data_IF_269563894052
#
_entry.id   IF_269563894052
#
_cell.length_a   1.000
_cell.length_b   1.000
_cell.length_c   1.000
_cell.angle_alpha   90.00
_cell.angle_beta   90.00
_cell.angle_gamma   90.00
#
_symmetry.space_group_name_H-M   'P 1'
#
loop_
_entity.id
_entity.type
_entity.pdbx_description
1 polymer ?
#
# COMPACT_ATOMS: atom_id res chain seq x y z
N UNK A 1 -5.98 13.78 0.40
CA UNK A 1 -7.09 12.31 0.87
C UNK A 1 -8.30 13.17 0.31
N UNK A 2 -8.60 13.06 -1.23
CA UNK A 2 -9.49 13.81 -1.71
C UNK A 2 -10.10 12.68 -2.72
N UNK A 3 -9.49 11.28 -2.10
CA UNK A 3 -10.50 10.06 -3.06
C UNK A 3 -10.96 9.71 -1.70
N UNK A 4 -11.87 8.03 -2.30
CA UNK A 4 -12.86 7.52 -1.38
C UNK A 4 -12.23 7.13 -0.51
N UNK A 5 -12.21 7.15 1.00
CA UNK A 5 -11.93 6.21 2.48
C UNK A 5 -12.80 6.08 3.05
N UNK A 6 -12.72 4.86 3.58
CA UNK A 6 -13.59 3.90 4.40
C UNK A 6 -14.60 4.90 5.29
N UNK A 7 -15.69 3.96 5.60
CA UNK A 7 -16.23 5.07 6.43
C UNK A 7 -17.61 4.48 7.37
N UNK A 8 -17.90 3.18 6.84
CA UNK A 8 -18.94 2.21 7.79
C UNK A 8 -19.32 1.22 6.56
N UNK A 9 -20.15 0.19 7.56
CA UNK A 9 -20.69 -0.99 6.75
C UNK A 9 -19.59 -2.04 6.63
N UNK A 10 -18.51 -2.37 7.07
CA UNK A 10 -17.51 -3.56 7.41
C UNK A 10 -18.19 -4.46 7.47
N UNK A 11 -18.00 -5.14 6.24
CA UNK A 11 -18.44 -6.93 6.64
C UNK A 11 -17.61 -7.96 6.05
N UNK A 12 -17.40 -8.94 6.33
CA UNK A 12 -17.05 -9.95 6.15
C UNK A 12 -17.58 -11.10 4.61
N UNK A 13 -17.22 -10.88 3.44
CA UNK A 13 -17.50 -11.62 2.84
C UNK A 13 -17.10 -13.35 2.29
N UNK A 14 -18.07 -14.56 2.14
CA UNK A 14 -17.28 -15.56 1.99
C UNK A 14 -16.46 -15.25 0.93
N UNK A 15 -15.63 -16.49 0.21
CA UNK A 15 -14.92 -16.56 -0.75
C UNK A 15 -15.37 -16.88 -2.18
N UNK A 16 -16.81 -17.34 -1.86
CA UNK A 16 -18.04 -18.02 -3.17
C UNK A 16 -18.27 -16.75 -3.31
N UNK A 17 -19.01 -15.48 -3.11
CA UNK A 17 -19.75 -14.37 -2.93
C UNK A 17 -19.11 -13.72 -3.51
N UNK A 18 -18.10 -13.29 -3.81
CA UNK A 18 -17.05 -12.50 -4.68
C UNK A 18 -16.08 -13.11 -5.67
N UNK A 19 -16.09 -12.42 -7.00
CA UNK A 19 -15.04 -13.51 -7.75
C UNK A 19 -14.11 -11.99 -8.02
N UNK A 20 -13.20 -11.99 -8.44
CA UNK A 20 -11.80 -11.84 -8.74
C UNK A 20 -12.49 -10.59 -10.13
N UNK A 21 -13.16 -11.12 -11.23
CA UNK A 21 -13.61 -10.00 -12.09
C UNK A 21 -14.58 -9.33 -11.68
N UNK A 22 -15.35 -9.38 -10.48
CA UNK A 22 -16.41 -8.04 -10.17
C UNK A 22 -15.43 -7.28 -9.31
N UNK A 23 -14.48 -7.83 -8.48
CA UNK A 23 -13.33 -6.69 -8.02
C UNK A 23 -12.63 -5.98 -9.25
N UNK A 24 -11.78 -6.51 -10.29
CA UNK A 24 -11.24 -5.99 -10.95
C UNK A 24 -12.49 -4.72 -11.83
N UNK A 25 -13.28 -5.12 -12.33
CA UNK A 25 -14.70 -4.17 -12.32
C UNK A 25 -14.99 -3.08 -11.97
N UNK A 26 -14.82 -3.06 -10.66
CA UNK A 26 -15.49 -2.07 -9.81
C UNK A 26 -15.14 -0.58 -9.96
N UNK A 27 -15.85 0.30 -9.86
CA UNK A 27 -14.84 1.21 -10.14
C UNK A 27 -14.16 1.73 -8.88
N UNK A 28 -12.94 3.03 -8.75
CA UNK A 28 -11.93 3.63 -7.86
C UNK A 28 -12.54 4.33 -7.27
N UNK A 29 -13.66 4.82 -7.76
CA UNK A 29 -14.55 5.76 -7.28
C UNK A 29 -15.84 5.45 -6.64
N UNK A 30 -16.14 4.10 -6.65
CA UNK A 30 -17.20 3.46 -5.95
C UNK A 30 -17.93 3.35 -4.53
N UNK A 31 -18.98 3.44 -4.74
CA UNK A 31 -19.50 3.71 -2.75
C UNK A 31 -19.12 2.42 -2.04
N UNK A 32 -18.72 1.10 -2.36
CA UNK A 32 -18.52 -0.22 -2.04
C UNK A 32 -17.25 -0.14 -2.52
N UNK A 33 -16.18 -0.41 -1.47
CA UNK A 33 -14.93 -0.35 -1.77
C UNK A 33 -14.25 -1.79 -1.17
N UNK A 34 -13.24 -2.69 -1.05
CA UNK A 34 -12.76 -3.85 -0.63
C UNK A 34 -11.25 -4.03 -0.25
N UNK A 35 -11.17 -4.70 1.07
CA UNK A 35 -9.58 -4.82 1.42
C UNK A 35 -9.85 -6.53 1.43
N UNK A 36 -8.88 -7.08 0.90
CA UNK A 36 -8.11 -8.70 0.40
C UNK A 36 -7.56 -8.63 1.35
N UNK A 37 -7.32 -10.38 1.44
CA UNK A 37 -6.12 -11.09 1.61
C UNK A 37 -6.06 -12.26 1.02
N UNK A 38 -4.78 -11.94 0.10
CA UNK A 38 -4.50 -13.01 -1.01
C UNK A 38 -3.42 -13.62 -1.05
N UNK A 39 -3.12 -14.56 -2.15
CA UNK A 39 -1.71 -14.98 -2.33
C UNK A 39 -1.62 -14.85 -3.72
N UNK A 40 -0.29 -13.84 -4.28
CA UNK A 40 -0.20 -13.77 -5.56
C UNK A 40 1.32 -13.94 -5.90
N UNK A 41 1.25 -14.71 -6.89
CA UNK A 41 2.38 -14.70 -7.70
C UNK A 41 3.27 -14.16 -8.22
N UNK A 42 4.66 -14.27 -8.29
CA UNK A 42 5.43 -13.21 -8.82
C UNK A 42 6.23 -13.40 -10.26
N UNK A 43 5.70 -13.49 -11.53
CA UNK A 43 6.11 -14.66 -12.61
C UNK A 43 8.06 -13.96 -12.68
N UNK A 44 8.65 -15.19 -12.84
CA UNK A 44 10.37 -14.69 -13.57
C UNK A 44 10.28 -13.70 -14.51
N UNK A 45 9.71 -13.63 -15.21
CA UNK A 45 9.83 -12.59 -16.69
C UNK A 45 9.66 -11.24 -16.36
N UNK A 46 8.70 -11.52 -15.14
CA UNK A 46 8.64 -9.59 -14.85
C UNK A 46 10.15 -9.16 -13.51
N UNK A 47 11.06 -10.11 -13.68
CA UNK A 47 11.91 -9.98 -12.56
C UNK A 47 12.83 -8.71 -13.02
N UNK A 48 13.07 -9.01 -14.38
CA UNK A 48 13.94 -8.21 -14.93
C UNK A 48 13.32 -6.65 -15.16
N UNK A 49 12.20 -6.46 -15.75
CA UNK A 49 11.25 -5.58 -15.84
C UNK A 49 11.01 -4.48 -14.14
N UNK A 50 10.60 -5.56 -13.40
CA UNK A 50 10.48 -4.94 -11.97
C UNK A 50 11.88 -4.74 -11.25
N UNK A 51 12.60 -5.02 -11.45
CA UNK A 51 13.85 -5.44 -10.65
C UNK A 51 14.21 -4.27 -9.69
N UNK A 52 13.72 -2.34 -10.72
CA UNK A 52 14.54 -1.41 -9.80
C UNK A 52 13.01 -0.95 -8.72
N UNK A 53 12.40 -1.63 -9.00
CA UNK A 53 10.26 -0.90 -8.30
C UNK A 53 10.14 -2.46 -8.09
N UNK A 54 10.11 -3.63 -7.33
CA UNK A 54 9.14 -4.60 -7.03
C UNK A 54 7.74 -4.53 -6.71
N UNK A 55 7.20 -4.54 -7.06
CA UNK A 55 5.62 -4.54 -6.09
C UNK A 55 5.40 -5.46 -5.04
N UNK A 56 4.05 -4.86 -4.21
CA UNK A 56 3.49 -5.23 -3.13
C UNK A 56 4.76 -5.29 -2.20
N UNK A 57 5.42 -4.22 -1.50
CA UNK A 57 6.23 -4.54 -0.27
C UNK A 57 5.71 -5.73 0.84
N UNK A 58 6.94 -5.87 1.64
CA UNK A 58 6.53 -6.79 2.59
C UNK A 58 7.39 -6.05 3.68
N UNK A 59 6.68 -6.05 4.93
CA UNK A 59 7.65 -6.18 6.27
C UNK A 59 7.94 -7.23 7.18
N UNK A 60 9.26 -6.94 6.63
CA UNK A 60 10.32 -8.11 6.78
C UNK A 60 11.78 -7.96 7.13
N UNK A 61 11.89 -9.10 7.61
CA UNK A 61 13.43 -9.19 8.19
C UNK A 61 14.39 -9.45 7.21
N UNK A 62 15.83 -8.57 7.39
CA UNK A 62 16.48 -9.23 5.93
C UNK A 62 17.49 -10.50 6.90
N UNK A 63 17.42 -11.52 6.30
CA UNK A 63 18.81 -12.49 6.61
C UNK A 63 19.96 -12.11 5.83
N UNK A 64 21.00 -13.10 6.85
CA UNK A 64 22.29 -12.85 5.51
C UNK A 64 22.33 -13.93 4.26
N UNK A 65 21.29 -14.63 4.19
CA UNK A 65 21.00 -15.83 3.03
C UNK A 65 20.44 -15.09 2.01
N UNK A 66 19.41 -13.76 1.88
CA UNK A 66 19.11 -12.90 0.93
C UNK A 66 20.74 -11.68 0.23
N UNK A 67 21.80 -11.99 1.05
CA UNK A 67 22.27 -11.03 0.57
C UNK A 67 22.96 -11.28 -0.54
N UNK A 68 23.35 -10.16 -1.35
CA UNK A 68 24.47 -10.96 -2.98
C UNK A 68 25.82 -10.90 -2.55
N UNK A 69 26.84 -12.04 -2.97
CA UNK A 69 27.88 -12.02 -2.54
C UNK A 69 28.53 -10.65 -2.44
N UNK A 70 28.18 -9.84 -3.43
CA UNK A 70 29.26 -8.38 -3.22
C UNK A 70 28.57 -7.95 -1.91
N UNK A 71 27.42 -7.89 -1.09
CA UNK A 71 27.05 -7.38 -0.28
C UNK A 71 27.27 -7.94 1.03
N UNK A 72 27.76 -9.23 0.95
CA UNK A 72 28.48 -10.21 1.85
C UNK A 72 30.52 -9.70 2.13
N UNK A 73 30.64 -9.44 0.93
CA UNK A 73 32.23 -9.35 1.06
C UNK A 73 32.23 -7.80 1.72
N UNK A 74 31.55 -6.63 1.39
CA UNK A 74 31.61 -5.17 1.74
C UNK A 74 31.32 -5.70 3.06
N UNK A 75 30.25 -6.54 3.68
CA UNK A 75 30.31 -6.51 5.03
C UNK A 75 31.47 -7.16 6.18
N UNK A 76 32.02 -8.05 5.37
CA UNK A 76 33.14 -8.48 6.06
C UNK A 76 34.15 -7.33 5.92
N UNK A 77 34.22 -6.65 4.40
CA UNK A 77 35.64 -5.52 4.92
C UNK A 77 34.99 -4.69 5.64
N UNK A 78 33.88 -4.29 5.74
CA UNK A 78 33.63 -3.25 7.16
C UNK A 78 33.69 -3.77 8.48
N UNK A 79 34.07 -4.97 8.34
CA UNK A 79 34.25 -5.95 10.03
C UNK A 79 32.44 -5.44 10.68
N UNK A 80 31.53 -5.60 9.47
CA UNK A 80 29.96 -5.22 10.13
C UNK A 80 29.25 -6.72 10.30
N UNK A 81 28.97 -7.71 11.68
CA UNK A 81 28.13 -8.70 11.30
C UNK A 81 26.65 -8.12 11.13
N UNK A 82 26.46 -9.29 9.59
CA UNK A 82 24.81 -9.25 9.42
C UNK A 82 23.93 -9.39 10.71
N UNK A 83 23.38 -8.70 11.33
CA UNK A 83 22.90 -8.51 12.61
C UNK A 83 20.78 -8.25 12.24
N UNK A 84 20.46 -9.02 12.17
CA UNK A 84 19.12 -8.50 12.45
C UNK A 84 18.49 -7.89 12.76
N UNK A 85 18.31 -6.75 12.76
CA UNK A 85 18.32 -5.33 13.72
C UNK A 85 16.85 -4.94 13.77
N UNK A 86 16.14 -5.15 12.40
CA UNK A 86 14.35 -4.76 12.43
C UNK A 86 14.16 -5.36 11.27
N UNK A 87 12.66 -5.04 11.69
CA UNK A 87 11.62 -5.60 10.30
C UNK A 87 11.60 -4.44 9.84
N UNK A 88 12.08 -4.20 8.08
CA UNK A 88 11.87 -2.97 7.19
C UNK A 88 10.86 -3.76 6.28
N UNK A 89 10.31 -2.38 5.64
CA UNK A 89 9.34 -2.46 4.37
C UNK A 89 10.37 -2.86 3.42
N UNK A 90 10.00 -4.04 2.67
CA UNK A 90 11.41 -4.46 1.68
C UNK A 90 10.59 -4.61 0.51
N UNK A 91 10.73 -3.90 -0.58
CA UNK A 91 10.31 -4.14 -1.65
C UNK A 91 11.24 -5.71 -1.99
N UNK A 92 10.50 -6.82 -2.77
CA UNK A 92 11.13 -7.95 -3.20
C UNK A 92 9.95 -8.45 -4.26
N UNK A 93 10.76 -9.13 -5.17
CA UNK A 93 10.11 -10.42 -6.68
C UNK A 93 9.96 -11.44 -5.85
N UNK A 94 9.37 -11.85 -4.60
CA UNK A 94 9.24 -13.18 -3.97
C UNK A 94 7.33 -13.20 -4.29
N UNK A 95 7.02 -14.01 -4.39
CA UNK A 95 5.97 -15.14 -4.13
C UNK A 95 4.87 -14.05 -3.12
N UNK A 96 3.80 -13.61 -2.76
CA UNK A 96 2.90 -12.96 -1.63
C UNK A 96 1.56 -14.30 -1.37
N UNK A 97 1.82 -13.88 0.15
CA UNK A 97 1.29 -15.10 0.70
C UNK A 97 0.45 -14.40 1.91
N UNK A 98 -0.49 -14.38 1.84
CA UNK A 98 -1.37 -13.54 3.08
C UNK A 98 -1.66 -12.05 3.23
N UNK A 99 -1.07 -11.63 2.00
CA UNK A 99 -0.96 -10.38 1.51
C UNK A 99 -2.02 -9.24 1.35
N UNK A 100 -2.27 -8.69 2.34
CA UNK A 100 -3.53 -7.68 2.47
C UNK A 100 -3.65 -6.37 1.96
N UNK A 101 -4.73 -6.27 0.84
CA UNK A 101 -4.22 -4.55 0.54
C UNK A 101 -5.60 -4.40 0.26
N UNK A 102 -5.88 -3.00 -0.37
CA UNK A 102 -7.16 -2.83 -0.92
C UNK A 102 -7.52 -2.44 -2.69
N UNK A 103 -8.34 -3.34 -3.07
CA UNK A 103 -9.28 -3.14 -4.53
C UNK A 103 -8.07 -2.64 -5.27
N UNK A 104 -7.76 -1.84 -5.48
CA UNK A 104 -7.28 -0.72 -6.25
C UNK A 104 -5.97 -1.27 -6.62
N UNK A 105 -5.39 -1.74 -5.48
CA UNK A 105 -3.62 -1.86 -5.19
C UNK A 105 -3.41 -3.35 -6.43
N UNK A 106 -4.45 -4.42 -5.90
CA UNK A 106 -4.56 -5.71 -6.27
C UNK A 106 -5.07 -5.19 -7.87
N UNK A 107 -5.80 -4.60 -8.52
CA UNK A 107 -6.21 -4.91 -10.15
C UNK A 107 -4.90 -3.52 -10.50
N UNK A 108 -4.19 -2.93 -9.89
CA UNK A 108 -2.58 -2.12 -10.11
C UNK A 108 -1.61 -3.52 -10.26
N UNK A 109 -1.78 -4.13 -9.65
CA UNK A 109 -0.50 -5.52 -9.29
C UNK A 109 -0.95 -6.74 -10.37
N UNK A 110 -1.99 -6.85 -11.00
CA UNK A 110 -2.98 -7.63 -11.43
C UNK A 110 -2.86 -6.85 -13.50
N UNK A 111 -2.60 -5.83 -13.41
CA UNK A 111 -2.26 -4.96 -14.25
C UNK A 111 -0.70 -5.20 -15.12
N UNK A 112 0.05 -5.22 -14.16
CA UNK A 112 1.61 -4.93 -14.24
C UNK A 112 1.58 -6.56 -14.21
N UNK A 113 1.08 -7.77 -14.19
CA UNK A 113 1.72 -8.86 -14.35
C UNK A 113 0.96 -10.03 -13.27
N UNK A 114 1.06 -8.91 -12.06
CA UNK A 114 1.25 -10.48 -10.99
C UNK A 114 -0.16 -11.01 -10.87
N UNK A 115 0.13 -12.83 -10.81
CA UNK A 115 -1.04 -13.67 -10.74
C UNK A 115 -1.49 -13.93 -9.73
N UNK A 116 -2.77 -13.53 -9.20
CA UNK A 116 -3.46 -13.70 -8.25
C UNK A 116 -3.83 -15.34 -8.16
N UNK A 117 -3.55 -15.72 -7.32
CA UNK A 117 -3.70 -17.43 -7.31
C UNK A 117 -4.85 -17.74 -6.16
N UNK A 118 -4.73 -17.27 -5.33
CA UNK A 118 -5.60 -17.96 -4.04
C UNK A 118 -6.23 -16.09 -3.30
N UNK A 119 -8.13 -16.06 -3.07
CA UNK A 119 -8.08 -14.84 -2.37
C UNK A 119 -8.43 -15.88 -0.83
N UNK A 120 -7.81 -15.73 0.31
CA UNK A 120 -8.23 -15.99 1.52
C UNK A 120 -9.51 -14.97 2.26
N UNK A 121 -9.92 -13.94 2.25
CA UNK A 121 -10.42 -13.02 2.81
C UNK A 121 -10.90 -11.97 2.06
N UNK A 122 -12.43 -11.61 2.37
CA UNK A 122 -12.33 -10.29 1.78
C UNK A 122 -13.34 -9.37 3.21
N UNK A 123 -13.04 -8.10 3.12
CA UNK A 123 -14.20 -7.22 3.73
C UNK A 123 -14.59 -5.85 2.78
N UNK A 124 -16.08 -6.28 2.69
CA UNK A 124 -16.25 -5.32 2.27
C UNK A 124 -16.63 -4.16 2.93
N UNK A 125 -16.44 -2.75 2.77
CA UNK A 125 -17.22 -1.59 3.10
C UNK A 125 -17.45 -0.74 2.46
N UNK A 126 -17.83 1.06 3.37
CA UNK A 126 -18.74 1.66 2.23
C UNK A 126 -17.27 2.55 2.28
N UNK A 127 -17.45 3.22 0.96
CA UNK A 127 -16.23 4.38 1.16
C UNK A 127 -16.65 5.72 0.29
N UNK A 128 -16.26 7.08 0.65
CA UNK A 128 -16.72 8.33 0.36
C UNK A 128 -15.44 9.01 0.12
N UNK A 129 -15.66 10.37 -0.53
CA UNK A 129 -14.60 11.25 -0.71
C UNK A 129 -15.20 12.59 0.70
N UNK A 130 -14.80 12.10 2.27
CA UNK A 130 -16.09 12.74 2.58
C UNK A 130 -14.95 14.08 3.59
N UNK A 131 -13.00 13.90 3.21
CA UNK A 131 -12.57 14.84 3.04
C UNK A 131 -11.98 15.90 2.35
N UNK A 132 -12.72 15.99 1.34
CA UNK A 132 -12.26 15.90 -0.40
C UNK A 132 -12.39 17.54 -0.40
N UNK A 133 -13.58 18.12 0.46
CA UNK A 133 -13.91 19.52 0.75
C UNK A 133 -13.27 20.14 1.46
N UNK A 134 -12.94 19.63 2.46
CA UNK A 134 -11.91 20.47 3.75
C UNK A 134 -10.24 20.62 2.91
N UNK A 135 -10.09 19.39 2.51
CA UNK A 135 -8.67 18.88 1.67
C UNK A 135 -8.54 20.39 0.48
N UNK A 136 -9.63 20.92 -0.19
CA UNK A 136 -9.83 21.28 -1.11
C UNK A 136 -9.89 22.97 -0.55
N UNK A 137 -10.35 23.10 0.53
CA UNK A 137 -10.46 24.31 1.01
C UNK A 137 -9.36 25.09 1.91
N UNK A 138 -8.70 23.98 2.71
CA UNK A 138 -6.93 23.88 2.88
C UNK A 138 -6.39 24.34 1.84
N UNK A 139 -6.27 23.52 0.61
CA UNK A 139 -5.00 24.08 -0.55
C UNK A 139 -5.34 25.78 -1.10
N UNK A 140 -6.77 25.78 -1.40
CA UNK A 140 -7.17 27.05 -1.98
C UNK A 140 -7.01 28.41 -0.79
N UNK A 141 -6.76 27.62 0.81
CA UNK A 141 -6.09 28.56 1.48
C UNK A 141 -4.57 29.26 1.65
N UNK A 142 -3.96 28.04 1.17
CA UNK A 142 -2.79 27.58 0.99
C UNK A 142 -2.34 28.36 0.13
N UNK A 143 -2.98 28.69 -1.48
CA UNK A 143 -2.46 29.03 -2.54
C UNK A 143 -2.69 30.91 -2.41
N UNK A 144 -3.81 30.99 -1.96
CA UNK A 144 -4.01 32.61 -1.74
C UNK A 144 -3.31 33.54 -0.15
N UNK A 145 -2.34 32.33 0.63
CA UNK A 145 -1.67 33.16 2.14
C UNK A 145 -0.43 33.37 0.68
N UNK A 146 -0.28 34.91 1.79
CA UNK A 146 0.83 36.06 1.63
C UNK A 146 1.90 35.41 2.15
N UNK A 147 2.09 35.21 3.75
CA UNK A 147 3.15 34.86 4.35
C UNK A 147 3.46 33.51 4.50
N UNK A 148 4.79 33.53 4.93
CA UNK A 148 5.49 31.77 5.07
C UNK A 148 4.68 31.13 5.60
N UNK A 149 4.44 31.86 6.89
CA UNK A 149 3.43 30.82 8.09
C UNK A 149 2.09 30.68 7.98
N UNK A 150 1.53 32.05 7.25
CA UNK A 150 -0.64 31.53 6.74
C UNK A 150 0.12 29.68 5.82
N UNK A 151 1.33 29.94 4.93
CA UNK A 151 1.42 28.08 3.88
C UNK A 151 1.45 27.30 4.82
N UNK A 152 2.43 27.22 5.83
CA UNK A 152 2.50 26.38 6.45
C UNK A 152 1.62 25.99 7.42
N UNK A 153 0.80 26.57 7.80
CA UNK A 153 -0.68 27.12 8.96
C UNK A 153 -1.50 25.90 8.05
N UNK A 154 -1.76 26.45 6.85
CA UNK A 154 -3.07 25.44 5.66
C UNK A 154 -2.35 24.41 5.30
N UNK A 155 -0.95 24.11 4.94
CA UNK A 155 -0.34 23.08 5.01
C UNK A 155 -0.37 21.96 6.64
N UNK A 156 -0.03 22.38 7.17
CA UNK A 156 0.00 21.46 8.34
C UNK A 156 -1.48 20.95 8.64
N UNK A 157 -2.40 21.39 8.50
CA UNK A 157 -3.63 21.14 8.45
C UNK A 157 -4.27 19.89 7.84
N UNK A 158 -4.01 20.20 6.85
CA UNK A 158 -4.08 18.99 5.51
C UNK A 158 -3.40 17.61 6.17
N UNK A 159 -1.83 17.80 6.92
CA UNK A 159 -1.04 17.23 7.12
C UNK A 159 -1.47 16.19 8.84
N UNK A 160 -1.79 16.91 9.80
CA UNK A 160 -2.33 16.73 10.65
C UNK A 160 -3.58 15.95 10.85
N UNK A 161 -4.40 15.87 9.76
CA UNK A 161 -5.70 14.93 9.71
C UNK A 161 -5.03 13.44 9.15
N UNK A 162 -4.22 13.67 8.40
CA UNK A 162 -3.73 12.14 8.10
C UNK A 162 -2.90 11.26 9.19
N UNK A 163 -2.22 12.38 9.79
CA UNK A 163 -1.64 11.61 11.57
C UNK A 163 -2.56 11.02 12.23
N UNK A 164 -3.53 11.94 12.46
CA UNK A 164 -4.68 11.79 13.37
C UNK A 164 -5.42 10.45 13.28
N UNK A 165 -5.53 10.15 11.56
CA UNK A 165 -6.63 8.81 11.62
C UNK A 165 -5.74 7.54 11.24
N UNK A 166 -4.28 7.52 11.73
CA UNK A 166 -3.61 6.77 11.61
C UNK A 166 -2.98 6.67 13.29
N UNK A 167 -3.67 7.18 13.87
CA UNK A 167 -2.90 7.31 15.27
C UNK A 167 -2.96 5.54 15.86
N UNK A 168 -2.04 4.57 16.96
CA UNK A 168 -2.74 3.45 17.42
C UNK A 168 -3.19 3.86 18.38
N UNK A 169 -4.26 3.97 19.07
CA UNK A 169 -5.52 3.85 20.10
C UNK A 169 -5.06 2.95 21.31
#
# INVERSE_FOLDING_TARGET
MSQPLPVNNFEWLSPEEISVQQICQTPDDATTGYILEVDMEYPPELHDLHNNYPLAPERMTITPNMLSPTALNILNEMNVKPTPKSEKLVPNLCNKQNYVLHYRNLKLYISLGLNLTKIHRVMKLTQHCWLKDYINFNTEQRKHAKTAFAKDFFKLLNNAVYGKTMENL
#
